data_IF_585484990580
#
_entry.id   IF_585484990580
#
_cell.length_a   1.000
_cell.length_b   1.000
_cell.length_c   1.000
_cell.angle_alpha   90.00
_cell.angle_beta   90.00
_cell.angle_gamma   90.00
#
_symmetry.space_group_name_H-M   'P 1'
#
loop_
_entity.id
_entity.type
_entity.pdbx_description
1 polymer ?
#
# COMPACT_ATOMS: atom_id res chain seq x y z
N UNK A 1 9.74 0.50 3.73
CA UNK A 1 11.02 0.72 2.89
C UNK A 1 11.39 1.91 3.03
N UNK A 2 12.56 2.43 3.25
CA UNK A 2 13.06 3.78 3.44
C UNK A 2 13.27 4.46 1.88
N UNK A 3 12.38 5.32 2.02
CA UNK A 3 12.33 6.77 0.98
C UNK A 3 12.49 7.75 1.61
N UNK A 4 13.60 8.11 2.65
CA UNK A 4 13.61 9.63 3.12
C UNK A 4 12.53 10.12 3.44
N UNK A 5 12.34 11.52 3.30
CA UNK A 5 11.43 12.68 3.81
C UNK A 5 10.19 12.33 3.39
N UNK A 6 10.27 11.83 1.95
CA UNK A 6 8.68 11.20 1.45
C UNK A 6 7.84 10.40 2.48
N UNK A 7 8.80 9.51 3.20
CA UNK A 7 8.31 8.42 4.02
C UNK A 7 7.79 9.02 5.26
N UNK A 8 8.56 9.93 5.51
CA UNK A 8 8.59 11.15 6.47
C UNK A 8 7.22 11.87 6.57
N UNK A 9 6.64 12.52 5.30
CA UNK A 9 5.92 13.11 5.36
C UNK A 9 4.57 11.97 5.13
N UNK A 10 4.57 10.61 4.41
CA UNK A 10 3.19 9.82 4.25
C UNK A 10 3.09 9.01 5.69
N UNK A 11 4.23 9.43 6.58
CA UNK A 11 3.95 8.92 8.09
C UNK A 11 3.38 10.10 8.96
N UNK A 12 3.22 10.77 8.55
CA UNK A 12 2.77 12.35 9.13
C UNK A 12 1.17 12.50 9.44
N UNK A 13 0.70 12.08 7.83
CA UNK A 13 -0.36 11.51 7.44
C UNK A 13 -1.31 10.64 7.68
N UNK A 14 -0.32 9.18 7.94
CA UNK A 14 -1.56 8.14 7.86
C UNK A 14 -0.80 7.47 9.54
N UNK A 15 -2.49 7.35 10.05
CA UNK A 15 -1.97 6.59 11.37
C UNK A 15 -2.87 5.03 11.42
N UNK A 16 -1.77 4.32 11.22
CA UNK A 16 -1.09 2.87 11.42
C UNK A 16 -1.72 2.40 12.57
N UNK A 17 -1.77 0.59 12.32
CA UNK A 17 -2.10 -0.32 13.60
C UNK A 17 -1.35 0.22 14.86
N UNK A 18 -1.85 0.37 15.94
CA UNK A 18 -1.28 1.08 17.77
C UNK A 18 -0.13 1.76 17.25
N UNK A 19 -0.35 3.19 16.01
CA UNK A 19 0.14 4.31 16.08
C UNK A 19 1.52 3.69 15.20
N UNK A 20 2.20 2.75 14.82
CA UNK A 20 3.10 2.27 14.00
C UNK A 20 3.15 3.20 12.16
N UNK A 21 4.09 3.40 11.71
CA UNK A 21 4.45 3.95 10.23
C UNK A 21 4.56 2.87 9.24
N UNK A 22 3.67 2.74 8.31
CA UNK A 22 3.64 1.62 7.69
C UNK A 22 3.68 2.77 5.99
N UNK A 23 4.75 2.88 5.17
CA UNK A 23 5.08 3.04 4.31
C UNK A 23 4.90 2.28 2.89
N UNK A 24 4.79 1.02 3.17
CA UNK A 24 4.35 0.11 2.05
C UNK A 24 4.35 -1.39 2.57
N UNK A 25 3.11 -1.52 1.60
CA UNK A 25 2.70 -3.42 1.68
C UNK A 25 2.83 -3.87 0.31
N UNK A 26 2.51 -5.63 0.57
CA UNK A 26 2.29 -6.33 -0.45
C UNK A 26 1.62 -7.84 0.03
N UNK A 27 1.42 -8.77 -0.63
CA UNK A 27 0.41 -9.43 -0.30
C UNK A 27 0.93 -10.79 -0.73
N UNK A 28 1.23 -11.38 0.52
CA UNK A 28 1.63 -12.64 0.58
C UNK A 28 1.43 -14.01 -0.68
N UNK A 29 1.92 -14.64 -1.32
CA UNK A 29 1.79 -15.27 -2.13
C UNK A 29 3.06 -16.74 -2.19
N UNK A 30 2.32 -17.76 -1.81
CA UNK A 30 3.04 -18.91 -1.75
C UNK A 30 2.65 -20.02 -2.76
N UNK A 31 4.21 -20.51 -3.49
CA UNK A 31 4.01 -21.34 -4.65
C UNK A 31 5.39 -22.55 -4.37
N UNK A 32 4.70 -23.26 -4.57
CA UNK A 32 5.73 -24.78 -4.37
C UNK A 32 7.07 -24.61 -3.35
N UNK A 33 6.07 -24.14 -2.01
CA UNK A 33 6.78 -24.28 -1.21
C UNK A 33 7.59 -22.99 -0.84
N UNK A 34 7.49 -22.15 -1.56
CA UNK A 34 8.05 -20.54 -1.86
C UNK A 34 7.64 -19.74 -1.14
N UNK A 35 7.98 -18.49 -0.47
CA UNK A 35 6.98 -17.64 0.00
C UNK A 35 7.37 -16.66 -1.26
N UNK A 36 6.78 -15.74 -2.00
CA UNK A 36 6.73 -14.17 -2.45
C UNK A 36 5.66 -12.91 -2.12
N UNK A 37 6.16 -12.16 -2.09
CA UNK A 37 5.02 -10.71 -2.13
C UNK A 37 4.38 -10.23 -3.23
N UNK A 38 3.54 -10.04 -3.75
CA UNK A 38 2.94 -9.28 -4.81
C UNK A 38 2.62 -8.20 -4.23
N UNK A 39 3.52 -6.81 -4.80
CA UNK A 39 3.53 -6.11 -4.80
C UNK A 39 3.51 -4.85 -5.65
N UNK A 40 3.06 -3.28 -5.70
CA UNK A 40 3.12 -2.41 -6.61
C UNK A 40 4.36 -1.77 -6.19
N UNK A 41 5.68 -1.69 -6.54
CA UNK A 41 6.97 -1.11 -5.94
C UNK A 41 8.28 -0.96 -7.29
N UNK A 42 8.74 -0.11 -7.04
CA UNK A 42 9.72 0.36 -8.10
C UNK A 42 8.75 1.16 -9.74
N UNK A 43 9.32 0.20 -10.58
CA UNK A 43 8.80 1.04 -12.30
C UNK A 43 7.56 -0.10 -12.20
N UNK A 44 6.90 -1.01 -11.78
CA UNK A 44 5.25 -1.71 -11.96
C UNK A 44 4.95 -2.77 -10.66
N UNK A 45 4.43 -3.45 -11.02
CA UNK A 45 3.75 -4.13 -9.75
C UNK A 45 4.58 -5.51 -10.60
N UNK A 46 4.96 -6.15 -9.50
CA UNK A 46 5.66 -7.73 -9.44
C UNK A 46 5.59 -8.70 -8.30
N UNK A 47 6.34 -9.55 -8.54
CA UNK A 47 6.12 -10.60 -7.54
C UNK A 47 7.80 -10.57 -7.22
N UNK A 48 8.06 -10.59 -5.85
CA UNK A 48 9.35 -10.79 -4.84
C UNK A 48 9.93 -11.98 -4.13
N UNK A 49 10.94 -12.63 -4.40
CA UNK A 49 11.30 -13.21 -3.47
C UNK A 49 11.16 -12.48 -2.12
N UNK A 50 10.36 -13.66 -0.94
CA UNK A 50 10.30 -13.25 0.26
C UNK A 50 11.99 -12.69 1.19
N UNK A 51 12.80 -13.32 0.32
CA UNK A 51 14.23 -12.70 0.96
C UNK A 51 14.65 -11.46 0.06
N UNK A 52 14.11 -11.32 -0.93
CA UNK A 52 14.55 -9.61 -1.56
C UNK A 52 13.72 -8.63 -0.95
N UNK A 53 12.03 -9.07 -0.64
CA UNK A 53 11.33 -8.01 0.18
C UNK A 53 12.18 -8.42 1.87
N UNK A 54 12.68 -8.46 2.18
CA UNK A 54 12.52 -8.86 3.89
C UNK A 54 13.96 -7.40 3.57
N UNK A 55 14.75 -7.12 2.95
CA UNK A 55 15.82 -6.50 2.59
C UNK A 55 15.53 -4.80 2.40
N UNK A 56 13.89 -4.71 2.41
CA UNK A 56 13.53 -3.20 2.13
C UNK A 56 13.44 -2.28 3.30
N UNK A 57 13.67 -3.02 4.65
CA UNK A 57 13.62 -2.19 5.32
C UNK A 57 14.34 -3.17 7.18
N UNK A 58 14.97 -2.75 8.20
CA UNK A 58 15.64 -2.82 8.95
C UNK A 58 14.62 -2.74 10.10
N UNK A 59 13.36 -2.27 9.90
CA UNK A 59 12.19 -2.37 10.93
C UNK A 59 10.99 -3.59 11.10
N UNK A 60 10.78 -4.13 11.95
CA UNK A 60 9.94 -4.37 11.95
C UNK A 60 8.62 -4.70 10.71
N UNK A 61 8.58 -5.57 10.12
CA UNK A 61 7.48 -6.15 9.34
C UNK A 61 6.13 -6.56 10.17
N UNK A 62 5.30 -6.01 9.87
CA UNK A 62 3.74 -6.38 10.47
C UNK A 62 2.99 -7.74 9.01
N UNK A 63 2.54 -8.90 10.14
CA UNK A 63 1.80 -9.94 9.60
C UNK A 63 0.28 -9.39 9.49
N UNK A 64 -0.34 -8.83 8.29
CA UNK A 64 -1.45 -9.06 8.47
C UNK A 64 -2.55 -10.20 8.00
N UNK A 65 -3.26 -10.37 8.60
CA UNK A 65 -4.02 -11.36 7.87
C UNK A 65 -6.04 -11.06 7.93
N UNK A 66 -6.49 -11.55 7.21
CA UNK A 66 -8.11 -11.32 7.20
C UNK A 66 -8.54 -12.20 8.25
N UNK A 67 -9.57 -11.93 8.62
CA UNK A 67 -10.66 -12.49 9.54
C UNK A 67 -11.41 -13.81 8.51
N UNK A 68 -11.46 -14.69 9.28
CA UNK A 68 -11.78 -15.95 9.28
C UNK A 68 -13.05 -15.58 7.62
N UNK A 69 -13.80 -15.02 7.68
CA UNK A 69 -15.23 -14.96 6.91
C UNK A 69 -14.79 -14.27 5.78
N UNK A 70 -13.52 -13.80 5.70
CA UNK A 70 -13.01 -12.59 4.32
C UNK A 70 -11.81 -14.06 3.74
N UNK A 71 -11.48 -14.41 4.38
CA UNK A 71 -10.67 -15.22 3.78
C UNK A 71 -10.51 -16.52 2.52
N UNK A 72 -11.93 -16.70 2.17
CA UNK A 72 -12.14 -17.32 1.08
C UNK A 72 -11.97 -16.59 -0.18
N UNK A 73 -11.87 -15.24 -0.34
CA UNK A 73 -11.68 -14.34 -1.25
C UNK A 73 -9.97 -14.35 -1.61
N UNK A 74 -9.24 -14.53 -0.78
CA UNK A 74 -7.73 -14.36 -1.08
C UNK A 74 -7.15 -15.27 -2.46
N UNK A 75 -7.87 -16.24 -2.90
CA UNK A 75 -7.05 -17.17 -3.89
C UNK A 75 -7.89 -15.85 -4.98
N UNK A 76 -8.98 -15.46 -5.57
CA UNK A 76 -9.18 -14.67 -6.36
C UNK A 76 -8.51 -13.42 -6.70
N UNK A 77 -8.65 -12.64 -4.95
CA UNK A 77 -7.52 -11.54 -4.76
C UNK A 77 -5.99 -11.68 -5.52
N UNK A 78 -5.52 -12.91 -4.99
CA UNK A 78 -4.12 -13.15 -5.82
C UNK A 78 -4.11 -13.81 -7.13
N UNK A 79 -4.97 -14.18 -7.69
CA UNK A 79 -5.20 -14.34 -9.22
C UNK A 79 -5.09 -13.02 -9.76
N UNK A 80 -6.25 -11.83 -9.35
CA UNK A 80 -6.30 -10.33 -9.63
C UNK A 80 -4.77 -9.95 -9.49
N UNK A 81 -3.91 -10.00 -8.71
CA UNK A 81 -2.70 -9.15 -8.36
C UNK A 81 -2.00 -9.64 -9.49
N UNK A 82 -1.83 -11.22 -9.25
CA UNK A 82 -0.79 -11.80 -10.74
C UNK A 82 -0.80 -11.29 -11.98
N UNK A 83 -2.31 -10.88 -12.49
CA UNK A 83 -2.63 -10.88 -13.76
C UNK A 83 -2.46 -9.29 -13.98
N UNK A 84 -1.97 -8.39 -12.42
CA UNK A 84 -1.55 -7.26 -13.19
C UNK A 84 0.51 -6.73 -12.92
N UNK A 85 0.88 -7.95 -13.15
CA UNK A 85 1.95 -8.12 -12.87
C UNK A 85 2.44 -7.09 -14.48
N UNK A 86 3.76 -6.08 -14.17
CA UNK A 86 3.74 -5.33 -15.18
C UNK A 86 3.27 -4.40 -15.43
N UNK A 87 1.58 -3.91 -14.78
CA UNK A 87 1.63 -2.71 -14.66
C UNK A 87 2.38 -1.65 -13.89
N UNK A 88 2.15 -0.49 -14.62
CA UNK A 88 3.34 0.83 -13.96
C UNK A 88 3.05 0.86 -12.46
N UNK A 89 4.09 1.54 -12.37
CA UNK A 89 3.50 1.73 -10.81
C UNK A 89 3.45 3.46 -10.81
N UNK A 90 2.32 3.87 -10.11
CA UNK A 90 2.08 4.89 -9.86
C UNK A 90 2.07 5.45 -8.86
N UNK A 91 3.28 6.55 -9.96
CA UNK A 91 3.90 7.52 -9.07
C UNK A 91 2.95 8.97 -8.68
N UNK A 92 1.87 9.04 -9.64
CA UNK A 92 1.30 10.27 -9.14
C UNK A 92 0.09 9.61 -8.12
N UNK A 93 -0.09 8.75 -7.42
CA UNK A 93 -1.05 8.24 -6.32
C UNK A 93 -2.47 8.96 -6.55
N UNK A 94 -2.91 8.51 -7.77
CA UNK A 94 -4.28 8.79 -8.24
C UNK A 94 -5.26 7.42 -8.42
N UNK A 95 -6.21 7.77 -7.81
CA UNK A 95 -7.05 6.25 -7.82
C UNK A 95 -7.77 6.10 -8.91
N UNK A 96 -7.65 4.91 -9.74
CA UNK A 96 -7.97 4.21 -11.03
C UNK A 96 -7.88 5.11 -12.23
N UNK A 97 -6.32 5.30 -12.14
CA UNK A 97 -5.70 5.69 -13.56
C UNK A 97 -4.74 4.61 -14.17
N UNK A 98 -5.14 3.16 -14.34
CA UNK A 98 -4.49 2.63 -14.74
C UNK A 98 -3.02 1.70 -14.60
N UNK A 99 -2.63 2.19 -13.50
CA UNK A 99 -1.54 2.32 -12.91
C UNK A 99 -1.79 1.81 -11.54
N UNK A 100 -0.31 1.44 -10.15
CA UNK A 100 -0.83 0.82 -9.05
C UNK A 100 0.42 1.57 -8.34
N UNK A 101 -0.62 2.41 -7.25
CA UNK A 101 0.76 2.23 -6.18
C UNK A 101 0.27 0.83 -5.03
N UNK A 102 1.45 1.12 -4.04
CA UNK A 102 0.99 -0.44 -3.10
C UNK A 102 0.18 -0.72 -2.54
N UNK A 103 -0.75 0.18 -2.02
CA UNK A 103 -1.87 0.00 -1.29
C UNK A 103 -3.53 0.12 -2.21
N UNK A 104 -3.30 0.49 -3.36
CA UNK A 104 -4.28 0.44 -4.28
C UNK A 104 -4.64 -0.87 -4.46
N UNK A 105 -3.48 -1.53 -5.29
CA UNK A 105 -3.40 -2.85 -5.82
C UNK A 105 -3.86 -3.82 -4.82
N UNK A 106 -3.53 -3.85 -3.96
CA UNK A 106 -4.15 -4.60 -2.28
C UNK A 106 -5.97 -4.07 -2.21
N UNK A 107 -6.08 -2.48 -2.33
CA UNK A 107 -7.39 -2.51 -2.13
C UNK A 107 -8.54 -3.31 -3.44
N UNK A 108 -7.83 -3.13 -4.48
CA UNK A 108 -8.17 -3.50 -6.06
C UNK A 108 -8.75 -5.24 -6.14
N UNK A 109 -7.42 -5.79 -5.54
CA UNK A 109 -7.55 -7.18 -5.92
C UNK A 109 -8.57 -7.87 -5.18
N UNK A 110 -9.09 -6.83 -3.57
CA UNK A 110 -9.92 -6.99 -2.84
C UNK A 110 -11.42 -6.62 -2.97
N UNK A 111 -11.43 -5.89 -3.60
CA UNK A 111 -12.54 -4.94 -4.10
C UNK A 111 -13.08 -5.95 -5.26
N UNK A 112 -11.60 -6.58 -6.41
CA UNK A 112 -12.22 -7.82 -7.44
C UNK A 112 -13.14 -8.51 -7.11
N UNK A 113 -12.05 -9.43 -6.02
CA UNK A 113 -12.63 -10.58 -5.35
C UNK A 113 -13.63 -10.76 -4.55
N UNK A 114 -14.02 -9.88 -3.92
CA UNK A 114 -14.93 -9.41 -2.97
C UNK A 114 -16.43 -9.02 -3.56
N UNK A 115 -16.25 -8.42 -4.60
CA UNK A 115 -17.48 -7.90 -5.55
C UNK A 115 -18.07 -6.57 -4.65
N UNK A 116 -17.03 -5.92 -3.57
CA UNK A 116 -17.60 -4.55 -3.40
C UNK A 116 -16.32 -4.20 -2.60
N UNK A 117 -15.91 -2.93 -1.89
CA UNK A 117 -14.98 -2.84 -1.05
C UNK A 117 -14.98 -3.24 0.21
N UNK A 118 -13.77 -4.09 0.40
CA UNK A 118 -13.06 -4.75 1.77
C UNK A 118 -12.69 -3.79 2.64
N UNK A 119 -11.96 -2.87 1.85
CA UNK A 119 -11.22 -1.78 2.62
C UNK A 119 -11.69 -0.37 2.13
N UNK A 120 -11.11 0.78 2.83
CA UNK A 120 -11.77 1.96 2.94
C UNK A 120 -10.95 2.41 1.59
N UNK A 121 -11.65 3.60 0.87
CA UNK A 121 -11.28 5.16 0.43
C UNK A 121 -11.15 5.97 0.97
N UNK A 122 -10.22 6.83 1.33
CA UNK A 122 -10.73 8.07 1.51
C UNK A 122 -9.93 9.42 1.04
N UNK A 123 -10.46 10.73 1.34
CA UNK A 123 -9.68 11.87 0.89
C UNK A 123 -8.11 12.03 1.48
N UNK A 124 -7.17 11.37 0.53
CA UNK A 124 -5.81 11.95 1.00
C UNK A 124 -5.43 12.94 1.13
N UNK A 125 -4.48 13.57 2.25
CA UNK A 125 -3.85 14.77 1.86
C UNK A 125 -2.23 14.23 2.04
N UNK A 126 -2.16 15.56 1.35
CA UNK A 126 -0.37 15.94 1.05
C UNK A 126 -0.09 17.02 1.99
N UNK A 127 -0.74 18.06 3.11
CA UNK A 127 -0.59 18.49 4.30
C UNK A 127 -0.02 18.15 5.71
N UNK A 128 0.70 19.23 6.16
CA UNK A 128 1.20 18.84 7.21
C UNK A 128 -0.30 18.96 8.34
N UNK A 129 -0.86 18.11 9.42
CA UNK A 129 -1.99 18.21 10.19
C UNK A 129 -1.30 19.43 11.39
N UNK A 130 -0.53 19.88 11.58
CA UNK A 130 0.14 20.90 12.18
C UNK A 130 0.00 21.89 11.85
N UNK A 131 0.61 22.53 10.66
CA UNK A 131 0.63 23.94 9.60
C UNK A 131 -0.84 23.95 8.75
N UNK A 132 -1.27 23.10 8.56
CA UNK A 132 -2.68 22.68 7.03
C UNK A 132 -1.47 23.36 5.99
N UNK A 133 -0.30 23.25 5.66
CA UNK A 133 0.48 23.43 4.28
C UNK A 133 0.95 22.35 4.09
N UNK A 134 1.38 22.13 2.71
CA UNK A 134 2.21 21.16 2.26
C UNK A 134 3.02 20.88 2.52
N UNK A 135 3.80 19.74 2.83
CA UNK A 135 5.25 19.72 3.30
C UNK A 135 6.11 19.77 1.62
N UNK A 136 6.72 19.77 2.13
CA UNK A 136 7.83 20.28 0.77
C UNK A 136 8.34 19.39 0.15
N UNK A 137 8.70 18.50 0.72
CA UNK A 137 8.94 17.19 -0.22
C UNK A 137 7.81 16.87 -1.30
N UNK A 138 6.79 16.75 -0.96
CA UNK A 138 5.25 17.11 -1.82
C UNK A 138 5.03 17.68 -2.78
N UNK A 139 5.45 19.43 -2.54
CA UNK A 139 5.81 20.27 -4.04
C UNK A 139 6.68 20.11 -4.34
N UNK A 140 7.69 19.72 -4.20
CA UNK A 140 8.61 19.09 -4.88
C UNK A 140 8.52 17.93 -5.72
N UNK A 141 7.87 17.08 -5.57
CA UNK A 141 7.26 16.02 -5.68
C UNK A 141 7.05 16.24 -7.28
N UNK A 142 5.44 16.96 -7.06
CA UNK A 142 5.15 17.24 -8.31
C UNK A 142 4.94 18.25 -8.55
N UNK A 143 6.08 18.71 -8.63
CA UNK A 143 6.49 20.09 -9.50
C UNK A 143 7.53 19.24 -10.47
N UNK A 144 8.17 18.23 -9.78
CA UNK A 144 8.89 16.84 -10.98
C UNK A 144 8.23 16.52 -12.17
N UNK A 145 6.91 16.10 -11.35
CA UNK A 145 5.55 15.61 -12.32
C UNK A 145 5.22 16.18 -12.89
N UNK A 146 5.40 17.99 -13.02
CA UNK A 146 4.69 18.88 -13.72
C UNK A 146 3.00 18.65 -13.36
N UNK A 147 2.23 18.24 -12.13
CA UNK A 147 1.22 18.48 -12.03
C UNK A 147 0.76 18.58 -10.63
N UNK A 148 -0.54 19.05 -10.82
CA UNK A 148 -1.11 19.70 -9.22
C UNK A 148 -1.01 18.70 -8.14
N UNK A 149 -0.69 19.18 -7.03
CA UNK A 149 -0.89 18.01 -5.79
C UNK A 149 -2.31 17.66 -5.88
N UNK A 150 -2.68 16.18 -6.01
CA UNK A 150 -3.92 15.44 -6.27
C UNK A 150 -4.73 15.53 -4.16
N UNK A 151 -4.71 16.59 -3.69
CA UNK A 151 -5.12 16.63 -2.63
C UNK A 151 -6.78 16.89 -2.47
N UNK A 152 -6.99 15.93 -1.32
CA UNK A 152 -8.58 15.29 -1.45
C UNK A 152 -9.24 14.43 -2.16
N UNK A 153 -8.37 14.31 -3.24
CA UNK A 153 -8.23 12.85 -4.18
C UNK A 153 -8.57 11.96 -3.05
N UNK A 154 -9.65 10.63 -3.39
CA UNK A 154 -10.10 9.64 -3.03
C UNK A 154 -8.75 8.39 -3.31
N UNK A 155 -7.96 8.29 -2.37
CA UNK A 155 -7.37 6.89 -2.49
C UNK A 155 -6.97 6.00 -0.88
N UNK A 156 -6.14 5.02 -0.59
CA UNK A 156 -5.93 4.53 0.42
C UNK A 156 -3.95 4.37 0.63
N UNK A 157 -4.08 4.41 1.57
CA UNK A 157 -2.42 3.72 2.64
C UNK A 157 -2.39 2.63 3.45
N UNK A 158 -1.22 2.47 3.42
CA UNK A 158 -0.63 1.47 4.60
C UNK A 158 -1.06 1.13 5.55
N UNK A 159 -1.09 2.58 6.24
CA UNK A 159 -2.03 2.98 7.75
C UNK A 159 -3.27 2.59 7.54
N UNK A 160 -3.57 3.09 6.96
CA UNK A 160 -4.94 2.85 7.01
C UNK A 160 -5.89 1.43 6.29
N UNK A 161 -5.05 0.86 5.66
CA UNK A 161 -5.41 -0.87 5.61
C UNK A 161 -5.13 -1.33 6.90
N UNK A 162 -3.73 -1.30 7.49
CA UNK A 162 -3.41 -1.89 8.68
C UNK A 162 -4.61 -1.56 9.91
N UNK A 163 -5.36 -0.93 9.90
CA UNK A 163 -6.54 -1.00 10.84
C UNK A 163 -7.54 -1.27 10.78
N UNK A 164 -7.47 -2.10 9.55
CA UNK A 164 -9.24 -2.28 8.52
C UNK A 164 -9.88 -3.05 10.00
N UNK A 165 -10.74 -2.88 10.53
CA UNK A 165 -11.24 -4.29 11.12
C UNK A 165 -11.68 -5.50 10.84
N UNK A 166 -11.59 -5.42 9.12
CA UNK A 166 -11.38 -7.05 8.17
C UNK A 166 -10.36 -7.80 8.64
N UNK A 167 -9.21 -7.19 9.21
CA UNK A 167 -7.65 -7.81 9.30
C UNK A 167 -7.58 -7.88 10.82
N UNK A 168 -6.60 -8.49 11.01
CA UNK A 168 -5.83 -9.21 12.47
C UNK A 168 -3.98 -8.93 12.30
N UNK A 169 -3.44 -7.93 12.47
CA UNK A 169 -2.18 -8.36 13.26
C UNK A 169 -1.81 -9.12 13.87
N UNK A 170 -1.20 -10.66 13.11
CA UNK A 170 -0.68 -12.14 13.98
C UNK A 170 0.65 -12.30 14.26
N UNK A 171 1.36 -10.78 13.95
CA UNK A 171 3.04 -11.17 14.39
C UNK A 171 3.67 -10.02 13.53
N UNK A 172 5.21 -10.21 14.26
CA UNK A 172 6.03 -9.24 12.98
C UNK A 172 7.46 -10.20 12.83
N UNK A 173 7.58 -9.34 11.57
CA UNK A 173 8.77 -10.42 11.54
C UNK A 173 10.04 -9.39 11.37
N UNK A 174 11.14 -9.52 11.84
CA UNK A 174 12.44 -8.84 11.92
C UNK A 174 13.39 -9.67 10.50
#
# INVERSE_FOLDING_TARGET
>A
MNCGPLCEAINEVTEGYQGKDFSHLGMVYIKNDSIFVIEAAGKAVKVTPYETFKTYTTEAMFVGRLKNKYRKYIPEAITFSLQQVGVPYDDEYLYDNGKYYCSELIYDAFLHSYKKPLFDLFPMTFKSPKSNEYFEVWADYYQKLKMEIPEGQLGCNPGGISTSDKLKIIGTIK
#
